data_IF_002286423817
#
_entry.id   IF_002286423817
#
_cell.length_a   1.000
_cell.length_b   1.000
_cell.length_c   1.000
_cell.angle_alpha   90.00
_cell.angle_beta   90.00
_cell.angle_gamma   90.00
#
_symmetry.space_group_name_H-M   'P 1'
#
loop_
_entity.id
_entity.type
_entity.pdbx_description
1 polymer ?
#
# COMPACT_ATOMS: atom_id res chain seq x y z
N UNK A 1 9.55 -1.59 34.17
CA UNK A 1 10.94 -2.06 33.71
C UNK A 1 11.11 -1.90 32.32
N UNK A 2 11.65 -0.97 32.48
CA UNK A 2 11.71 -0.37 30.79
C UNK A 2 12.81 -0.86 30.28
N UNK A 3 12.69 -1.61 29.36
CA UNK A 3 13.62 -2.33 28.10
C UNK A 3 14.72 -0.98 28.11
N UNK A 4 16.31 -1.71 27.89
CA UNK A 4 17.03 -0.31 27.66
C UNK A 4 16.44 -0.47 25.74
N UNK A 5 16.67 0.45 25.39
CA UNK A 5 16.57 1.13 23.62
C UNK A 5 17.90 0.60 23.14
N UNK A 6 18.11 -0.21 22.22
CA UNK A 6 19.30 -0.73 21.60
C UNK A 6 19.10 0.57 21.05
N UNK A 7 20.76 1.53 21.33
CA UNK A 7 20.55 3.03 20.66
C UNK A 7 20.86 3.09 19.37
N UNK A 8 21.01 1.54 18.07
CA UNK A 8 21.25 1.27 16.89
C UNK A 8 20.22 0.73 16.28
N UNK A 9 19.17 0.49 16.76
CA UNK A 9 18.02 0.07 16.33
C UNK A 9 17.59 1.20 15.37
N UNK A 10 17.74 0.81 13.55
CA UNK A 10 16.97 0.95 12.67
C UNK A 10 15.51 1.42 12.39
N UNK A 11 15.23 2.68 12.23
CA UNK A 11 13.83 3.31 12.49
C UNK A 11 13.34 2.75 10.99
N UNK A 12 11.94 1.99 11.23
CA UNK A 12 11.34 1.82 9.46
C UNK A 12 9.79 2.31 9.47
N UNK A 13 9.65 2.81 8.29
CA UNK A 13 8.17 3.17 7.83
C UNK A 13 8.15 2.09 6.94
N UNK A 14 6.69 1.77 7.46
CA UNK A 14 5.94 0.55 6.78
C UNK A 14 4.73 1.54 5.97
N UNK A 15 4.66 1.05 4.25
CA UNK A 15 3.72 1.25 3.90
C UNK A 15 2.83 0.48 2.84
N UNK A 16 1.47 0.46 2.82
CA UNK A 16 0.77 -0.48 2.18
C UNK A 16 0.19 0.00 1.21
N UNK A 17 0.30 0.00 -0.02
CA UNK A 17 -0.90 0.08 -0.90
C UNK A 17 -1.61 -1.00 -1.38
N UNK A 18 -3.07 -0.92 -1.58
CA UNK A 18 -4.10 -1.55 -1.66
C UNK A 18 -4.92 -0.94 -3.00
N UNK A 19 -5.11 -1.60 -3.94
CA UNK A 19 -6.64 -1.51 -5.39
C UNK A 19 -7.46 -2.35 -5.01
N UNK A 20 -8.66 -2.17 -4.38
CA UNK A 20 -9.52 -2.86 -3.76
C UNK A 20 -10.79 -3.26 -5.29
N UNK A 21 -10.88 -4.66 -5.28
CA UNK A 21 -11.65 -5.17 -6.43
C UNK A 21 -12.06 -6.15 -6.55
N UNK A 22 -13.07 -7.00 -7.05
CA UNK A 22 -12.83 -8.56 -7.12
C UNK A 22 -11.65 -9.03 -7.72
N UNK A 23 -10.84 -8.81 -8.33
CA UNK A 23 -9.36 -9.05 -8.11
C UNK A 23 -8.64 -7.55 -7.56
N UNK A 24 -8.14 -7.91 -6.49
CA UNK A 24 -7.72 -6.94 -5.28
C UNK A 24 -5.51 -6.85 -5.56
N UNK A 25 -5.20 -5.57 -6.03
CA UNK A 25 -3.69 -5.36 -5.92
C UNK A 25 -3.55 -4.95 -4.38
N UNK A 26 -2.17 -6.07 -4.12
CA UNK A 26 -2.07 -5.49 -2.63
C UNK A 26 -0.34 -5.08 -2.73
N UNK A 27 0.33 -3.80 -2.58
CA UNK A 27 1.88 -3.79 -2.43
C UNK A 27 1.96 -3.15 -0.88
N UNK A 28 2.93 -3.96 -0.73
CA UNK A 28 3.88 -3.59 1.18
C UNK A 28 5.41 -3.21 0.40
N UNK A 29 5.86 -2.45 1.32
CA UNK A 29 7.17 -1.79 1.07
C UNK A 29 7.28 -0.88 2.55
N UNK A 30 8.59 -1.61 2.86
CA UNK A 30 9.40 -0.87 4.46
C UNK A 30 10.42 -0.39 3.81
N UNK A 31 10.78 1.14 4.86
CA UNK A 31 11.54 1.75 4.30
C UNK A 31 12.36 1.90 5.65
N UNK A 32 13.78 2.13 4.86
CA UNK A 32 14.16 3.34 6.47
C UNK A 32 14.02 4.87 6.84
N UNK A 33 13.21 5.20 7.87
CA UNK A 33 13.37 6.46 7.93
C UNK A 33 14.15 7.15 7.34
N UNK A 34 13.44 8.36 6.93
CA UNK A 34 14.08 9.31 5.95
C UNK A 34 14.73 8.66 4.55
N UNK A 35 14.89 7.43 4.18
CA UNK A 35 15.55 6.58 3.43
C UNK A 35 15.04 7.32 1.68
N UNK A 36 15.49 7.15 0.82
CA UNK A 36 15.09 7.84 -0.76
C UNK A 36 14.50 5.95 -1.48
N UNK A 37 14.65 5.42 -0.85
CA UNK A 37 13.96 3.59 -1.78
C UNK A 37 13.91 2.64 -0.31
N UNK A 38 12.55 2.14 -0.61
CA UNK A 38 12.07 0.75 -0.36
C UNK A 38 14.33 -0.17 0.16
N UNK A 39 13.67 -0.41 1.66
CA UNK A 39 15.09 -1.89 2.11
C UNK A 39 15.60 -2.51 0.71
N UNK A 40 16.31 -2.79 0.10
CA UNK A 40 16.79 -3.64 -1.05
C UNK A 40 16.47 -4.88 -0.73
N UNK A 41 16.22 -5.27 -1.30
CA UNK A 41 16.24 -6.86 -1.46
C UNK A 41 14.92 -7.80 -0.61
N UNK A 42 14.61 -7.47 0.40
CA UNK A 42 13.41 -8.65 1.43
C UNK A 42 11.75 -7.65 1.24
N UNK A 43 12.11 -6.35 1.09
CA UNK A 43 10.94 -5.94 1.59
C UNK A 43 9.85 -4.87 0.65
N UNK A 44 9.85 -5.64 -1.00
CA UNK A 44 8.60 -4.87 -1.39
C UNK A 44 8.01 -6.54 -1.46
N UNK A 45 6.57 -6.42 -1.44
CA UNK A 45 5.92 -7.50 -2.16
C UNK A 45 4.62 -7.04 -3.09
N UNK A 46 4.74 -8.07 -3.84
CA UNK A 46 3.50 -7.48 -4.70
C UNK A 46 2.20 -8.74 -4.95
N UNK A 47 0.70 -8.32 -4.09
CA UNK A 47 0.46 -9.55 -4.31
C UNK A 47 -0.95 -8.84 -5.37
N UNK A 48 -1.64 -10.14 -5.96
CA UNK A 48 -2.75 -10.07 -6.76
C UNK A 48 -3.58 -11.06 -6.57
N UNK A 49 -4.51 -10.96 -6.17
CA UNK A 49 -5.96 -12.32 -5.89
C UNK A 49 -7.24 -11.36 -5.39
N UNK A 50 -8.34 -12.61 -5.70
CA UNK A 50 -9.23 -12.56 -5.41
C UNK A 50 -9.38 -11.37 -3.63
N UNK A 51 -10.41 -10.60 -3.32
CA UNK A 51 -10.37 -9.46 -2.44
C UNK A 51 -11.01 -10.47 -0.96
N UNK A 52 -11.53 -11.35 -1.14
CA UNK A 52 -11.57 -12.48 0.42
C UNK A 52 -10.37 -13.19 0.49
N UNK A 53 -9.27 -13.53 -0.13
CA UNK A 53 -7.85 -14.46 -0.06
C UNK A 53 -6.77 -12.66 0.32
N UNK A 54 -6.95 -11.89 -0.29
CA UNK A 54 -6.14 -10.48 -0.14
C UNK A 54 -6.33 -10.19 1.39
N UNK A 55 -8.26 -9.98 2.02
CA UNK A 55 -7.98 -10.15 3.22
C UNK A 55 -7.15 -10.67 3.71
N UNK A 56 -7.45 -11.89 4.63
CA UNK A 56 -6.51 -13.13 4.63
C UNK A 56 -5.18 -12.88 5.10
N UNK A 57 -4.81 -12.71 3.72
CA UNK A 57 -2.97 -12.32 3.33
C UNK A 57 -2.63 -11.19 4.11
N UNK A 58 -3.40 -9.88 3.99
CA UNK A 58 -3.20 -8.83 4.41
C UNK A 58 -2.98 -8.71 5.73
N UNK A 59 -4.52 -9.39 7.03
CA UNK A 59 -4.57 -9.72 8.27
C UNK A 59 -3.43 -10.58 8.79
N UNK A 60 -2.86 -11.50 7.84
CA UNK A 60 -2.05 -12.34 8.39
C UNK A 60 -0.31 -11.99 8.95
N UNK A 61 -0.33 -10.83 7.47
CA UNK A 61 0.76 -10.00 7.27
C UNK A 61 1.14 -8.70 8.35
N UNK A 62 -0.46 -8.31 9.06
CA UNK A 62 -0.45 -7.07 9.73
C UNK A 62 -0.15 -7.59 11.00
N UNK A 63 -0.75 -9.00 11.46
CA UNK A 63 -0.63 -9.62 13.17
C UNK A 63 0.54 -9.86 12.85
N UNK A 64 1.59 -10.22 12.31
CA UNK A 64 2.67 -10.77 12.21
C UNK A 64 3.92 -9.64 12.71
N UNK A 65 3.27 -8.32 12.45
CA UNK A 65 4.24 -7.46 12.45
C UNK A 65 3.82 -6.43 12.74
N UNK A 66 2.45 -7.00 13.75
CA UNK A 66 1.79 -5.76 15.20
C UNK A 66 2.90 -4.62 15.81
N UNK A 67 3.44 -5.52 16.39
CA UNK A 67 4.47 -5.22 18.27
C UNK A 67 5.85 -5.34 17.18
N UNK A 68 6.22 -5.13 16.13
CA UNK A 68 7.29 -5.08 15.75
C UNK A 68 7.85 -2.83 16.07
N UNK A 69 8.77 -2.88 17.42
CA UNK A 69 8.69 -1.74 17.49
C UNK A 69 9.80 -0.77 16.97
N UNK A 70 10.50 -1.67 15.60
CA UNK A 70 11.48 -0.55 14.41
C UNK A 70 10.54 0.19 13.77
N UNK A 71 9.21 -0.56 13.39
CA UNK A 71 8.35 0.01 12.41
C UNK A 71 7.55 1.72 13.70
N UNK A 72 8.28 2.52 13.26
CA UNK A 72 8.13 4.00 13.92
C UNK A 72 6.76 4.56 13.24
N UNK A 73 6.78 4.21 12.01
CA UNK A 73 5.74 5.04 11.15
C UNK A 73 4.72 3.87 9.88
N UNK A 74 3.26 4.04 10.56
CA UNK A 74 2.02 3.22 9.38
C UNK A 74 1.80 4.10 8.33
N UNK A 75 1.57 3.89 7.27
CA UNK A 75 0.81 4.62 6.47
C UNK A 75 0.42 3.59 5.43
N UNK A 76 -0.95 4.01 4.71
CA UNK A 76 -1.69 3.27 3.48
C UNK A 76 -2.48 4.36 2.45
N UNK A 77 -2.29 3.83 1.57
CA UNK A 77 -2.82 4.37 0.07
C UNK A 77 -3.40 2.80 -0.81
N UNK A 78 -5.18 4.15 -0.64
CA UNK A 78 -6.40 3.04 -0.65
C UNK A 78 -6.62 3.38 -1.73
N UNK A 79 -6.66 2.66 -3.13
CA UNK A 79 -7.53 3.41 -4.01
C UNK A 79 -9.09 3.49 -4.43
N UNK A 80 -9.43 5.15 -4.42
CA UNK A 80 -10.66 4.76 -4.21
C UNK A 80 -11.62 4.44 -5.34
N UNK A 81 -12.80 3.61 -5.58
CA UNK A 81 -13.78 3.27 -6.29
C UNK A 81 -14.50 4.45 -6.91
N UNK A 82 -14.17 4.71 -7.83
CA UNK A 82 -14.85 5.78 -8.25
C UNK A 82 -15.87 5.03 -9.73
N UNK A 83 -17.21 5.70 -10.09
CA UNK A 83 -18.14 5.06 -10.88
C UNK A 83 -18.00 5.31 -12.19
N UNK A 84 -17.53 4.84 -12.92
CA UNK A 84 -17.41 5.62 -14.54
C UNK A 84 -18.50 5.70 -14.98
N UNK A 85 -18.30 6.71 -16.07
CA UNK A 85 -19.74 7.36 -16.65
C UNK A 85 -20.19 6.06 -17.75
N UNK A 86 -19.89 5.17 -17.41
CA UNK A 86 -20.46 3.49 -18.47
C UNK A 86 -21.60 3.09 -17.88
N UNK A 87 -22.76 3.61 -18.51
CA UNK A 87 -24.31 3.11 -17.48
C UNK A 87 -24.36 1.29 -17.51
N UNK A 88 -23.17 0.68 -17.87
CA UNK A 88 -23.59 -0.92 -17.43
C UNK A 88 -23.14 -1.39 -16.45
N UNK A 89 -22.40 -0.88 -15.77
CA UNK A 89 -21.84 -1.19 -13.96
C UNK A 89 -22.55 -0.91 -12.98
N UNK A 90 -23.69 -0.23 -13.11
CA UNK A 90 -24.47 0.38 -11.83
C UNK A 90 -24.86 -0.98 -11.35
N UNK A 91 -24.06 -1.61 -10.50
CA UNK A 91 -24.85 -2.88 -9.83
C UNK A 91 -24.37 -3.00 -8.53
N UNK A 92 -24.15 -4.61 -8.68
CA UNK A 92 -23.63 -5.33 -7.40
C UNK A 92 -22.28 -5.03 -7.34
N UNK A 93 -21.58 -5.10 -8.28
CA UNK A 93 -20.16 -4.99 -8.59
C UNK A 93 -19.33 -3.36 -7.73
N UNK A 94 -20.33 -2.39 -8.07
CA UNK A 94 -19.61 -0.78 -7.58
C UNK A 94 -19.82 -1.45 -5.85
N UNK A 95 -21.26 -1.77 -5.64
CA UNK A 95 -21.47 -2.23 -4.24
C UNK A 95 -20.35 -2.58 -3.19
N UNK A 96 -20.02 -3.99 -3.98
CA UNK A 96 -19.19 -4.85 -3.69
C UNK A 96 -18.04 -4.40 -3.52
N UNK A 97 -17.26 -3.29 -4.35
CA UNK A 97 -16.06 -2.54 -4.61
C UNK A 97 -15.95 -1.53 -3.62
N UNK A 98 -16.88 -1.03 -3.32
CA UNK A 98 -17.06 0.08 -1.96
C UNK A 98 -16.82 -0.39 -0.75
N UNK A 99 -17.62 -1.82 -0.06
CA UNK A 99 -17.57 -2.89 0.31
C UNK A 99 -16.16 -3.24 0.69
N UNK A 100 -15.32 -3.47 -0.07
CA UNK A 100 -14.26 -4.01 0.32
C UNK A 100 -13.12 -2.70 0.40
N UNK A 101 -13.31 -1.85 -0.33
CA UNK A 101 -12.61 -0.65 0.51
C UNK A 101 -12.94 -0.05 1.63
N UNK A 102 -13.65 -0.06 2.35
CA UNK A 102 -14.29 -0.32 3.63
C UNK A 102 -13.56 -1.34 4.41
N UNK A 103 -13.57 -2.24 4.05
CA UNK A 103 -13.46 -3.74 4.99
C UNK A 103 -11.73 -3.42 4.83
N UNK A 104 -10.64 -3.20 3.95
CA UNK A 104 -9.16 -3.16 3.88
C UNK A 104 -9.13 -1.71 4.64
N UNK A 105 -9.60 -0.52 4.89
CA UNK A 105 -9.44 0.68 5.27
C UNK A 105 -9.70 0.06 7.11
N UNK A 106 -10.91 -0.29 7.24
CA UNK A 106 -11.10 -0.85 8.53
C UNK A 106 -9.97 -1.51 9.58
N UNK A 107 -9.60 -2.72 8.53
CA UNK A 107 -8.34 -3.76 8.94
C UNK A 107 -7.05 -2.56 9.01
N UNK A 108 -6.68 -2.20 8.29
CA UNK A 108 -5.55 -0.97 8.54
C UNK A 108 -5.30 -0.60 9.47
N UNK A 109 -6.57 0.28 9.98
CA UNK A 109 -7.12 1.18 10.89
C UNK A 109 -6.70 0.39 12.32
N UNK A 110 -7.05 -0.58 12.43
CA UNK A 110 -6.95 -2.21 13.59
C UNK A 110 -5.56 -2.07 14.01
N UNK A 111 -4.82 -2.33 13.02
CA UNK A 111 -3.20 -2.18 12.84
C UNK A 111 -2.52 -0.86 13.62
N UNK A 112 -3.21 -0.09 13.54
CA UNK A 112 -2.29 1.31 13.76
C UNK A 112 -1.90 2.33 12.29
N UNK A 113 -2.20 1.41 10.96
CA UNK A 113 -1.70 2.34 9.98
C UNK A 113 -2.63 3.32 9.68
N UNK A 114 -2.28 4.54 8.77
CA UNK A 114 -3.34 6.09 8.66
C UNK A 114 -3.70 5.77 6.95
N UNK A 115 -4.84 4.87 6.84
CA UNK A 115 -5.27 4.72 5.00
C UNK A 115 -5.96 6.42 5.14
N UNK A 116 -5.21 6.35 3.50
CA UNK A 116 -5.61 7.54 2.90
C UNK A 116 -6.47 6.85 1.53
N UNK A 117 -7.71 7.25 1.42
CA UNK A 117 -8.45 6.79 0.49
C UNK A 117 -8.43 8.01 -0.80
N UNK A 118 -7.99 7.54 -2.11
CA UNK A 118 -7.22 8.39 -2.78
C UNK A 118 -7.79 7.80 -4.27
N UNK A 119 -8.48 8.58 -5.00
CA UNK A 119 -8.81 8.78 -6.80
C UNK A 119 -7.59 8.14 -7.70
N UNK A 120 -7.39 6.97 -8.36
CA UNK A 120 -6.58 7.03 -9.31
C UNK A 120 -5.79 8.12 -10.04
N UNK A 121 -6.74 8.66 -10.33
CA UNK A 121 -6.47 10.30 -11.45
C UNK A 121 -5.93 10.97 -10.11
N UNK A 122 -5.65 11.32 -8.72
CA UNK A 122 -4.96 12.04 -7.79
C UNK A 122 -2.84 11.07 -7.63
N UNK A 123 -3.27 9.82 -8.09
CA UNK A 123 -1.86 9.15 -7.55
C UNK A 123 -1.32 8.99 -8.88
N UNK A 124 -1.89 8.19 -9.99
CA UNK A 124 -1.33 8.29 -11.22
C UNK A 124 -0.04 9.28 -11.90
N UNK A 125 -0.81 10.24 -12.05
CA UNK A 125 0.42 11.28 -12.46
C UNK A 125 1.63 11.45 -11.85
N UNK A 126 1.55 11.55 -10.77
CA UNK A 126 2.61 11.18 -9.84
C UNK A 126 3.39 10.22 -9.91
N UNK A 127 2.85 8.99 -9.76
CA UNK A 127 3.63 7.68 -9.39
C UNK A 127 3.47 7.18 -10.60
N UNK A 128 4.54 7.83 -11.34
CA UNK A 128 4.40 7.11 -13.14
C UNK A 128 5.68 5.50 -12.73
N UNK A 129 5.54 5.20 -13.75
CA UNK A 129 6.29 4.02 -13.82
C UNK A 129 7.96 4.20 -13.97
N UNK A 130 8.67 5.19 -14.45
CA UNK A 130 9.68 5.79 -14.03
C UNK A 130 9.72 6.10 -12.77
N UNK A 131 9.15 6.67 -11.68
CA UNK A 131 9.04 6.35 -10.04
C UNK A 131 9.20 5.08 -9.36
N UNK A 132 8.05 4.44 -9.96
CA UNK A 132 8.06 2.73 -9.73
C UNK A 132 9.63 2.02 -9.89
N UNK A 133 10.02 2.25 -11.09
CA UNK A 133 11.40 1.37 -11.30
C UNK A 133 12.21 1.90 -10.51
N UNK A 134 12.40 3.31 -10.82
CA UNK A 134 13.64 3.73 -9.71
C UNK A 134 13.40 3.82 -8.23
N UNK A 135 12.36 3.16 -7.80
CA UNK A 135 11.28 3.01 -6.04
C UNK A 135 12.32 1.35 -6.24
N UNK A 136 12.68 0.87 -7.20
CA UNK A 136 12.96 -0.90 -7.41
C UNK A 136 11.60 -1.42 -7.30
N UNK A 137 10.47 -1.45 -7.96
CA UNK A 137 9.24 -1.88 -8.27
C UNK A 137 9.34 -2.61 -9.45
N UNK A 138 9.91 -3.42 -10.38
CA UNK A 138 10.10 -4.04 -11.47
C UNK A 138 8.77 -3.67 -12.37
N UNK A 139 8.79 -3.21 -13.63
CA UNK A 139 7.69 -3.95 -14.36
C UNK A 139 6.96 -4.69 -14.02
N UNK A 140 5.26 -5.09 -14.00
CA UNK A 140 4.61 -6.06 -14.29
C UNK A 140 3.67 -6.47 -15.51
N UNK A 141 3.47 -7.53 -15.61
CA UNK A 141 2.90 -8.02 -16.96
C UNK A 141 0.96 -7.57 -16.54
N UNK A 142 0.32 -6.82 -18.14
CA UNK A 142 -0.72 -6.49 -17.54
C UNK A 142 -1.62 -7.32 -16.67
N UNK A 143 -1.82 -9.06 -16.84
CA UNK A 143 -2.22 -9.94 -15.73
C UNK A 143 -1.57 -9.03 -14.43
N UNK A 144 -0.82 -8.25 -13.96
CA UNK A 144 -0.70 -7.82 -12.45
C UNK A 144 -0.71 -6.38 -12.48
N UNK A 145 -1.78 -5.80 -13.50
CA UNK A 145 -1.44 -4.59 -12.94
C UNK A 145 -2.53 -3.42 -11.83
N UNK A 146 -3.39 -4.42 -11.36
CA UNK A 146 -4.11 -4.44 -9.83
C UNK A 146 -3.07 -4.39 -8.58
N UNK A 147 -1.56 -5.09 -8.58
CA UNK A 147 -0.49 -4.94 -8.26
C UNK A 147 0.33 -3.79 -8.51
N UNK A 148 0.22 -3.55 -9.65
CA UNK A 148 0.95 -2.31 -9.68
C UNK A 148 0.06 -0.90 -9.48
N UNK A 149 -0.73 -0.48 -9.68
CA UNK A 149 -1.63 0.22 -9.09
C UNK A 149 -1.84 0.54 -7.41
N UNK A 150 -1.94 -0.75 -6.86
CA UNK A 150 -1.36 -0.83 -5.20
C UNK A 150 -0.34 -0.30 -4.90
N UNK A 151 1.17 -0.83 -6.15
CA UNK A 151 2.32 -0.23 -5.52
C UNK A 151 2.57 1.19 -5.83
N UNK A 152 1.55 2.00 -6.76
CA UNK A 152 1.37 3.41 -7.16
C UNK A 152 0.55 4.32 -5.84
N UNK A 153 -0.29 3.69 -5.10
CA UNK A 153 -0.82 4.19 -4.41
C UNK A 153 0.15 3.85 -2.60
N UNK A 154 0.84 2.31 -2.15
CA UNK A 154 1.49 2.54 -1.86
C UNK A 154 3.14 3.78 -1.53
N UNK A 155 3.70 4.14 -2.75
CA UNK A 155 5.40 4.94 -2.88
C UNK A 155 4.56 6.22 -2.86
N UNK A 156 3.15 6.67 -3.39
CA UNK A 156 2.62 7.45 -2.54
C UNK A 156 2.41 8.36 -1.50
N UNK A 157 1.91 6.99 -0.95
CA UNK A 157 1.89 6.85 0.76
C UNK A 157 3.03 7.27 1.73
N UNK A 158 3.96 6.32 1.03
CA UNK A 158 5.20 6.64 1.81
C UNK A 158 5.78 8.04 1.45
N UNK A 159 6.19 8.57 0.43
CA UNK A 159 6.58 9.81 0.01
C UNK A 159 5.90 11.21 0.71
N UNK A 160 4.47 11.28 0.41
CA UNK A 160 3.51 12.13 0.42
C UNK A 160 3.08 12.25 1.93
N UNK A 161 2.90 11.27 2.56
CA UNK A 161 1.99 11.18 3.91
C UNK A 161 3.40 10.87 4.95
N UNK A 162 4.01 10.27 4.88
CA UNK A 162 5.30 9.58 6.10
C UNK A 162 6.65 9.93 5.85
N UNK A 163 6.47 11.06 4.33
CA UNK A 163 8.07 12.12 4.09
C UNK A 163 9.13 11.07 4.16
N UNK A 164 8.93 10.07 2.88
CA UNK A 164 10.12 9.30 2.46
C UNK A 164 10.40 10.12 1.49
N UNK A 165 11.78 10.23 0.62
CA UNK A 165 12.14 10.71 -0.21
C UNK A 165 11.75 10.46 -1.69
N UNK A 166 11.38 11.44 -2.37
CA UNK A 166 11.19 11.07 -3.69
C UNK A 166 12.19 10.12 -4.27
N UNK A 167 11.71 9.31 -5.28
CA UNK A 167 13.14 8.22 -6.23
C UNK A 167 14.04 9.11 -7.21
N UNK A 168 13.05 9.88 -7.49
CA UNK A 168 13.16 10.89 -8.67
C UNK A 168 14.08 12.28 -7.87
N UNK A 169 14.37 12.77 -6.79
CA UNK A 169 14.62 13.78 -6.10
C UNK A 169 16.30 14.14 -6.34
#
# INVERSE_FOLDING_TARGET
>A
MTTPKHPNAVSLVSAIGIDPGPTTGICLMEFINGGAYPIPEHNITLIQASSGTALRVLEAYLAHFYGDERITGRVAGVEAFVTGQSAGTRGKNADLTRQYVMKFTELLELFGYYPKVRKAADVKPWATDKRLLRAGIPKQPDSMRHSLDAARHCLYAAVKDAHQKDPLA
#
